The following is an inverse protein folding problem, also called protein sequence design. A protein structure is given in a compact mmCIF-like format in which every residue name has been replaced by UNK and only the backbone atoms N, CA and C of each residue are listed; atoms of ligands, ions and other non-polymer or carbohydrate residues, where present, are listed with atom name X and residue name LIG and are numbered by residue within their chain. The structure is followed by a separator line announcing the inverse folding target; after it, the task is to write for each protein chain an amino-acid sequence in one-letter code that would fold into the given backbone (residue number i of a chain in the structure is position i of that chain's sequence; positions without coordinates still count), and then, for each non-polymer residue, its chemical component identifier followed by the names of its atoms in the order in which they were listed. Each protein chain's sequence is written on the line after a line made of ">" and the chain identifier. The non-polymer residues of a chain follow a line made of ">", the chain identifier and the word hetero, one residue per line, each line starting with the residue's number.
data_IF_930234688960
#
_entry.id   IF_930234688960
#
_cell.length_a   1.000
_cell.length_b   1.000
_cell.length_c   1.000
_cell.angle_alpha   90.00
_cell.angle_beta   90.00
_cell.angle_gamma   90.00
#
_symmetry.space_group_name_H-M   'P 1'
#
loop_
_entity.id
_entity.type
_entity.pdbx_description
1 polymer ?
#
# COMPACT_ATOMS: atom_id res chain seq x y z
N UNK A 1 -23.19 -1.14 -8.74
CA UNK A 1 -21.97 -1.28 -9.39
C UNK A 1 -20.91 -0.88 -9.77
N UNK A 2 -19.32 -1.15 -8.45
CA UNK A 2 -18.46 -0.55 -9.05
C UNK A 2 -17.28 -1.37 -10.06
N UNK A 3 -16.54 -0.43 -10.73
CA UNK A 3 -15.38 -1.01 -11.06
C UNK A 3 -14.03 -1.07 -10.63
N UNK A 4 -13.24 -1.88 -10.32
CA UNK A 4 -12.16 -1.84 -9.66
C UNK A 4 -10.82 -1.85 -10.24
N UNK A 5 -9.76 -0.80 -10.12
CA UNK A 5 -8.59 -1.83 -10.70
C UNK A 5 -7.55 -1.30 -9.50
N UNK A 6 -7.39 -3.35 -9.59
CA UNK A 6 -6.63 -3.76 -8.45
C UNK A 6 -5.12 -4.18 -8.93
N UNK A 7 -4.16 -3.19 -8.06
CA UNK A 7 -2.96 -3.81 -8.84
C UNK A 7 -1.94 -4.69 -7.56
N UNK A 8 -1.04 -5.58 -8.27
CA UNK A 8 -0.65 -7.12 -7.51
C UNK A 8 -1.46 -7.90 -7.12
N UNK A 9 -2.76 -8.50 -7.80
CA UNK A 9 -2.87 -9.23 -7.24
C UNK A 9 -3.24 -11.04 -7.97
N UNK A 10 -1.96 -11.16 -7.81
CA UNK A 10 -1.12 -12.33 -8.29
C UNK A 10 -1.20 -13.37 -6.74
N UNK A 11 -1.43 -12.44 -5.61
CA UNK A 11 -1.41 -13.40 -4.16
C UNK A 11 -1.33 -12.42 -3.29
N UNK A 12 -2.25 -12.36 -1.55
CA UNK A 12 -1.93 -11.66 -0.71
C UNK A 12 -2.96 -11.09 -0.67
N UNK A 13 -3.13 -9.97 -0.19
CA UNK A 13 -4.10 -8.73 -0.16
C UNK A 13 -4.28 -8.57 -1.39
N UNK A 14 -4.10 -8.36 -2.56
CA UNK A 14 -4.33 -7.56 -3.54
C UNK A 14 -5.17 -9.08 -4.49
N UNK A 15 -5.01 -10.13 -4.20
CA UNK A 15 -5.93 -11.78 -4.55
C UNK A 15 -7.09 -11.56 -3.88
N UNK A 16 -7.11 -11.44 -2.47
CA UNK A 16 -8.19 -11.13 -2.08
C UNK A 16 -9.12 -9.85 -1.85
N UNK A 17 -8.91 -8.83 -2.19
CA UNK A 17 -9.10 -7.77 -2.58
C UNK A 17 -10.34 -7.74 -4.06
N UNK A 18 -9.55 -8.77 -4.59
CA UNK A 18 -10.02 -8.97 -6.29
C UNK A 18 -11.34 -9.89 -5.89
N UNK A 19 -11.31 -11.12 -5.18
CA UNK A 19 -11.74 -12.23 -4.92
C UNK A 19 -13.37 -11.64 -4.07
N UNK A 20 -12.93 -10.56 -2.68
CA UNK A 20 -14.16 -9.85 -2.38
C UNK A 20 -14.75 -8.66 -3.19
N UNK A 21 -14.21 -8.34 -3.87
CA UNK A 21 -14.81 -7.42 -5.09
C UNK A 21 -15.83 -8.47 -5.98
N UNK A 22 -15.78 -9.25 -6.63
CA UNK A 22 -15.76 -10.18 -7.41
C UNK A 22 -17.35 -10.72 -6.77
N UNK A 23 -17.32 -11.36 -5.39
CA UNK A 23 -18.06 -11.78 -4.86
C UNK A 23 -19.37 -11.11 -4.30
N UNK A 24 -18.72 -9.87 -4.01
CA UNK A 24 -19.91 -8.57 -4.46
C UNK A 24 -20.89 -8.10 -4.94
N UNK A 25 -20.96 -8.57 -6.14
CA UNK A 25 -21.61 -8.58 -7.40
C UNK A 25 -20.50 -6.83 -8.63
N UNK A 26 -19.08 -6.37 -7.79
CA UNK A 26 -19.16 -5.32 -8.21
C UNK A 26 -17.42 -6.39 -9.65
N UNK A 27 -17.50 -5.30 -10.90
CA UNK A 27 -16.32 -5.40 -12.19
C UNK A 27 -15.11 -5.23 -11.25
N UNK A 28 -13.91 -6.35 -11.46
CA UNK A 28 -12.59 -5.95 -11.19
C UNK A 28 -11.74 -6.21 -12.46
N UNK A 29 -10.79 -5.17 -12.35
CA UNK A 29 -9.45 -5.22 -13.35
C UNK A 29 -8.51 -6.01 -12.36
N UNK A 30 -7.81 -7.22 -12.53
CA UNK A 30 -7.16 -7.97 -11.52
C UNK A 30 -5.60 -7.48 -12.60
N UNK A 31 -4.56 -7.03 -11.87
CA UNK A 31 -3.34 -6.99 -12.26
C UNK A 31 -2.54 -7.62 -11.78
N UNK A 32 -1.22 -8.35 -12.56
CA UNK A 32 -0.20 -8.55 -12.49
C UNK A 32 1.36 -8.36 -13.31
N UNK A 33 2.31 -8.52 -13.18
CA UNK A 33 3.16 -8.09 -14.24
C UNK A 33 2.89 -9.23 -15.19
N UNK A 34 2.56 -10.39 -14.47
CA UNK A 34 2.34 -11.50 -16.11
C UNK A 34 0.69 -11.83 -15.39
N UNK A 35 0.01 -10.92 -16.76
CA UNK A 35 -1.46 -11.59 -16.52
C UNK A 35 -1.75 -13.18 -16.02
N UNK A 36 -1.14 -13.87 -16.57
CA UNK A 36 -1.04 -15.09 -16.38
C UNK A 36 -1.18 -15.74 -15.24
N UNK A 37 -0.49 -15.24 -14.47
CA UNK A 37 -0.91 -15.19 -12.60
C UNK A 37 -2.07 -14.99 -11.89
N UNK A 38 -3.06 -14.25 -12.76
CA UNK A 38 -4.72 -13.72 -12.51
C UNK A 38 -5.80 -14.41 -13.04
N UNK A 39 -5.04 -15.11 -14.08
CA UNK A 39 -6.36 -15.73 -14.87
C UNK A 39 -7.47 -17.21 -14.02
N UNK A 40 -6.66 -17.44 -13.23
CA UNK A 40 -7.66 -18.35 -12.33
C UNK A 40 -8.93 -17.30 -11.45
N UNK A 41 -8.65 -15.98 -11.26
CA UNK A 41 -9.76 -14.92 -10.95
C UNK A 41 -10.79 -14.94 -12.07
N UNK A 42 -10.12 -14.64 -13.45
CA UNK A 42 -11.20 -14.09 -14.97
C UNK A 42 -11.77 -15.58 -14.97
N UNK A 43 -11.02 -16.61 -15.08
CA UNK A 43 -11.69 -18.00 -15.30
C UNK A 43 -13.20 -18.09 -14.70
N UNK A 44 -13.15 -17.88 -13.13
CA UNK A 44 -14.03 -17.94 -12.26
C UNK A 44 -15.13 -16.82 -12.54
N UNK A 45 -14.49 -16.03 -12.95
CA UNK A 45 -15.80 -14.14 -13.04
C UNK A 45 -15.87 -13.71 -14.28
N UNK A 46 -15.84 -14.74 -15.70
CA UNK A 46 -15.63 -14.20 -17.11
C UNK A 46 -16.36 -12.91 -17.40
N UNK A 47 -17.44 -12.88 -16.88
CA UNK A 47 -18.12 -11.79 -17.30
C UNK A 47 -18.03 -10.26 -17.22
N UNK A 48 -17.34 -10.43 -15.41
CA UNK A 48 -16.87 -9.59 -14.11
C UNK A 48 -15.49 -9.21 -13.88
N UNK A 49 -14.76 -10.02 -14.02
CA UNK A 49 -13.36 -9.59 -14.05
C UNK A 49 -12.31 -9.42 -15.62
N UNK A 50 -11.51 -8.93 -15.66
CA UNK A 50 -10.67 -8.44 -16.85
C UNK A 50 -9.02 -8.94 -15.96
N UNK A 51 -8.17 -9.89 -16.81
CA UNK A 51 -6.97 -9.67 -16.48
C UNK A 51 -6.02 -9.10 -17.09
N UNK A 52 -5.15 -8.09 -16.15
CA UNK A 52 -4.39 -6.86 -17.33
C UNK A 52 -2.88 -7.04 -16.45
N UNK A 53 -1.54 -7.18 -17.23
CA UNK A 53 -0.93 -6.92 -17.73
C UNK A 53 -0.69 -5.77 -16.97
N UNK A 54 0.47 -5.36 -15.47
CA UNK A 54 0.73 -3.81 -15.72
C UNK A 54 2.10 -4.22 -14.60
N UNK A 55 3.00 -3.61 -14.77
CA UNK A 55 4.28 -2.73 -14.38
C UNK A 55 3.94 -1.32 -13.76
N UNK A 56 4.22 -1.05 -12.38
CA UNK A 56 4.43 -0.19 -12.11
C UNK A 56 5.19 0.55 -11.97
N UNK A 57 6.02 0.44 -12.45
CA UNK A 57 7.42 1.33 -12.59
C UNK A 57 7.41 1.64 -14.25
N UNK A 58 6.66 1.39 -15.18
CA UNK A 58 6.73 1.60 -16.38
C UNK A 58 5.65 2.59 -17.15
N UNK A 59 5.02 4.16 -17.03
CA UNK A 59 4.59 4.95 -17.67
C UNK A 59 3.69 4.20 -18.96
N UNK A 60 4.65 3.36 -19.70
CA UNK A 60 3.69 2.94 -20.94
C UNK A 60 2.92 1.90 -20.56
N UNK A 61 3.33 0.92 -19.89
CA UNK A 61 2.66 -0.18 -18.90
C UNK A 61 1.10 0.17 -18.00
N UNK A 62 1.65 1.51 -17.70
CA UNK A 62 0.24 2.10 -16.93
C UNK A 62 -1.35 2.72 -17.78
N UNK A 63 -0.45 3.32 -18.30
CA UNK A 63 -1.29 3.98 -19.87
C UNK A 63 -2.51 2.77 -20.26
N UNK A 64 -1.40 1.53 -21.23
CA UNK A 64 -1.99 0.48 -21.54
C UNK A 64 -3.49 -0.15 -20.37
N UNK A 65 -2.62 0.16 -19.60
CA UNK A 65 -3.53 -1.11 -18.43
C UNK A 65 -4.59 0.04 -18.09
N UNK A 66 -4.51 1.34 -17.72
CA UNK A 66 -5.90 2.24 -17.75
C UNK A 66 -6.48 2.01 -18.90
N UNK A 67 -6.25 2.18 -20.15
CA UNK A 67 -6.22 2.24 -21.03
C UNK A 67 -7.61 0.48 -21.78
N UNK A 68 -7.21 -0.90 -21.24
CA UNK A 68 -7.73 -2.02 -21.62
C UNK A 68 -9.26 -1.64 -20.44
N UNK A 69 -8.65 -0.96 -19.26
CA UNK A 69 -9.73 -1.05 -18.42
C UNK A 69 -11.34 -0.21 -18.82
N UNK A 70 -10.88 0.68 -19.37
CA UNK A 70 -11.75 2.05 -19.97
C UNK A 70 -12.25 1.17 -21.12
N UNK A 71 -11.44 0.64 -22.16
CA UNK A 71 -12.51 -0.13 -23.04
C UNK A 71 -13.46 -1.14 -22.35
N UNK A 72 -12.89 -2.18 -21.44
CA UNK A 72 -14.01 -2.87 -21.37
C UNK A 72 -15.05 -2.42 -20.54
N UNK A 73 -14.63 -1.88 -19.17
CA UNK A 73 -15.79 -1.32 -18.67
C UNK A 73 -16.36 -0.11 -18.72
N UNK A 74 -15.98 0.74 -19.12
CA UNK A 74 -16.22 2.52 -19.77
C UNK A 74 -15.69 3.28 -18.34
N UNK A 75 -15.48 2.74 -16.93
CA UNK A 75 -14.93 3.33 -15.93
C UNK A 75 -14.20 2.65 -15.16
N UNK A 76 -13.57 3.48 -13.94
CA UNK A 76 -13.05 3.11 -13.12
C UNK A 76 -13.38 3.68 -11.93
N UNK A 77 -14.11 3.23 -11.22
CA UNK A 77 -14.54 3.85 -9.80
C UNK A 77 -14.21 3.98 -8.56
N UNK A 78 -12.94 2.63 -8.60
CA UNK A 78 -11.97 2.36 -7.64
C UNK A 78 -10.68 1.69 -7.87
N UNK A 79 -9.20 3.04 -7.66
CA UNK A 79 -8.72 2.36 -7.57
C UNK A 79 -7.79 1.78 -6.54
N UNK A 80 -7.26 0.31 -6.04
CA UNK A 80 -6.13 -0.11 -5.11
C UNK A 80 -5.40 -0.06 -5.85
N UNK A 81 -4.23 0.74 -5.01
CA UNK A 81 -2.78 0.67 -5.62
C UNK A 81 -2.11 -0.51 -3.90
N UNK A 82 -2.15 -1.62 -4.25
CA UNK A 82 -1.64 -2.60 -3.54
C UNK A 82 -0.45 -3.12 -3.74
N UNK A 83 0.40 -3.31 -4.75
CA UNK A 83 1.68 -3.72 -5.66
C UNK A 83 2.77 -2.64 -4.77
N UNK A 84 3.27 -4.28 -4.60
CA UNK A 84 4.45 -3.28 -3.07
C UNK A 84 5.08 -4.69 -3.05
N UNK A 85 6.34 -4.13 -2.72
CA UNK A 85 7.76 -5.33 -1.31
C UNK A 85 8.17 -4.81 -0.61
N UNK A 86 9.00 -5.62 0.28
CA UNK A 86 10.05 -5.16 1.23
C UNK A 86 11.31 -5.33 1.07
N UNK A 87 11.96 -4.30 1.49
CA UNK A 87 13.67 -4.41 1.20
C UNK A 87 14.14 -4.08 3.18
N UNK A 88 15.14 -4.96 3.01
CA UNK A 88 15.62 -5.07 4.29
C UNK A 88 17.60 -5.32 4.17
N UNK A 89 17.50 -4.15 4.83
CA UNK A 89 19.16 -3.68 5.43
C UNK A 89 19.50 -2.65 6.36
N UNK A 90 20.54 -2.67 7.27
CA UNK A 90 21.15 -1.20 7.73
C UNK A 90 20.87 -0.44 6.54
N UNK A 91 21.01 0.90 6.85
CA UNK A 91 20.75 1.93 6.56
C UNK A 91 22.12 2.16 5.25
N UNK A 92 23.24 1.93 5.82
CA UNK A 92 24.46 1.86 5.20
C UNK A 92 24.62 0.56 4.73
N UNK A 93 24.31 -0.13 4.47
CA UNK A 93 24.61 -1.68 3.29
C UNK A 93 23.02 -1.33 2.24
N UNK A 94 22.54 -0.18 2.19
CA UNK A 94 21.48 -0.14 1.19
C UNK A 94 22.13 0.09 -0.26
N UNK A 95 21.97 -0.87 -1.37
CA UNK A 95 22.17 -0.75 -2.53
C UNK A 95 21.46 0.31 -3.39
N UNK A 96 21.58 1.44 -3.53
CA UNK A 96 20.99 2.63 -3.92
C UNK A 96 20.16 2.55 -5.03
N UNK A 97 20.18 1.54 -5.86
CA UNK A 97 19.48 1.32 -7.48
C UNK A 97 18.47 0.37 -6.96
N UNK A 98 18.51 -0.36 -5.85
CA UNK A 98 17.61 -1.28 -5.34
C UNK A 98 16.45 -0.59 -4.55
N UNK A 99 16.85 0.71 -3.43
CA UNK A 99 16.12 1.56 -3.11
C UNK A 99 15.48 2.45 -3.94
N UNK A 100 16.08 2.47 -5.06
CA UNK A 100 15.27 3.80 -6.09
C UNK A 100 14.49 2.76 -6.56
N UNK A 101 14.41 1.52 -6.83
CA UNK A 101 13.43 0.43 -7.33
C UNK A 101 12.03 0.13 -6.42
N UNK A 102 12.23 0.20 -4.84
CA UNK A 102 11.44 0.21 -4.21
C UNK A 102 10.92 1.22 -4.13
N UNK A 103 11.18 2.57 -3.90
CA UNK A 103 10.20 3.93 -3.99
C UNK A 103 9.39 3.91 -5.09
N UNK A 104 10.04 3.56 -6.97
CA UNK A 104 9.70 3.51 -7.61
C UNK A 104 8.63 2.33 -8.10
N UNK A 105 8.31 1.66 -7.18
CA UNK A 105 7.10 0.34 -7.15
C UNK A 105 6.74 1.02 -6.01
N UNK A 106 6.76 1.39 -4.44
CA UNK A 106 6.12 1.35 -4.00
C UNK A 106 5.29 3.13 -3.57
N UNK A 107 6.19 3.89 -4.06
CA UNK A 107 5.31 5.15 -4.07
C UNK A 107 5.10 6.20 -5.54
N UNK A 108 6.28 5.75 -6.51
CA UNK A 108 6.29 6.61 -7.74
C UNK A 108 5.19 6.16 -8.52
N UNK A 109 4.63 4.58 -8.75
CA UNK A 109 3.65 3.87 -9.38
C UNK A 109 2.36 3.99 -9.20
N UNK A 110 2.26 4.22 -7.51
CA UNK A 110 0.93 4.36 -7.64
C UNK A 110 0.62 6.03 -7.60
N UNK A 111 1.29 6.45 -7.70
CA UNK A 111 1.41 7.99 -8.04
C UNK A 111 0.84 8.26 -9.44
N UNK A 112 1.45 7.90 -10.06
CA UNK A 112 1.32 7.43 -11.71
C UNK A 112 -0.12 7.09 -12.27
N UNK A 113 -0.36 6.47 -11.20
CA UNK A 113 -1.67 5.57 -11.61
C UNK A 113 -2.75 6.32 -11.24
N UNK A 114 -2.57 7.33 -10.01
CA UNK A 114 -3.86 8.13 -9.21
C UNK A 114 -3.79 9.11 -10.56
N UNK A 115 -2.99 9.40 -11.22
CA UNK A 115 -2.55 10.67 -11.95
C UNK A 115 -3.60 10.14 -13.42
N UNK A 116 -3.24 8.71 -13.19
CA UNK A 116 -4.24 8.21 -14.54
C UNK A 116 -5.53 8.15 -15.06
N UNK A 117 -5.54 8.20 -13.84
CA UNK A 117 -7.70 8.29 -13.03
C UNK A 117 -7.97 9.12 -12.98
N UNK A 118 -7.65 10.20 -12.20
CA UNK A 118 -8.00 11.29 -11.62
C UNK A 118 -8.48 11.93 -12.97
N UNK A 119 -8.14 12.02 -14.21
CA UNK A 119 -9.06 12.88 -15.21
C UNK A 119 -10.59 12.44 -15.26
N UNK A 120 -10.23 10.96 -15.19
CA UNK A 120 -12.34 10.46 -15.81
C UNK A 120 -12.78 10.93 -14.18
N UNK A 121 -12.15 10.18 -12.76
CA UNK A 121 -13.13 10.44 -11.51
C UNK A 121 -13.32 12.07 -11.43
N UNK A 122 -12.64 12.87 -11.36
CA UNK A 122 -12.65 14.35 -11.26
C UNK A 122 -14.27 14.70 -12.21
N UNK A 123 -14.17 14.28 -13.61
CA UNK A 123 -15.36 14.31 -14.55
C UNK A 123 -16.66 13.75 -14.60
N UNK A 124 -16.91 12.64 -13.28
CA UNK A 124 -17.83 12.02 -12.99
C UNK A 124 -17.82 12.28 -11.36
N UNK A 125 -17.25 13.33 -11.14
CA UNK A 125 -17.12 14.15 -9.58
C UNK A 125 -17.29 12.53 -8.48
N UNK A 126 -16.93 11.49 -8.64
CA UNK A 126 -16.98 10.23 -8.01
C UNK A 126 -15.09 9.59 -8.03
N UNK A 127 -14.64 8.66 -6.79
CA UNK A 127 -14.26 7.70 -7.00
C UNK A 127 -13.86 7.33 -5.76
N UNK A 128 -13.09 5.91 -5.75
CA UNK A 128 -11.84 6.08 -4.43
C UNK A 128 -10.79 5.74 -4.59
N UNK A 129 -9.60 6.27 -3.77
CA UNK A 129 -8.52 5.72 -4.02
C UNK A 129 -7.75 5.19 -2.62
N UNK A 130 -7.64 4.37 -2.81
CA UNK A 130 -7.02 2.87 -1.61
C UNK A 130 -5.58 2.66 -1.83
N UNK A 131 -4.99 3.46 -1.00
CA UNK A 131 -3.20 2.89 -1.25
C UNK A 131 -3.10 2.10 0.04
N UNK A 132 -2.29 0.93 -0.35
CA UNK A 132 -1.92 -0.03 1.14
C UNK A 132 -0.58 0.31 1.30
N UNK A 133 -0.56 0.72 2.54
CA UNK A 133 0.52 1.10 3.08
C UNK A 133 1.29 -0.15 4.13
N UNK A 134 1.29 0.29 5.08
CA UNK A 134 1.96 -1.05 6.32
C UNK A 134 1.79 -0.16 7.51
N UNK A 135 1.59 -1.10 8.66
CA UNK A 135 2.13 -0.36 10.24
C UNK A 135 3.75 0.11 10.01
N UNK A 136 4.23 -0.14 9.04
CA UNK A 136 5.56 -0.05 9.00
C UNK A 136 6.02 1.81 8.46
N UNK A 137 4.71 2.10 8.15
CA UNK A 137 4.82 3.78 8.18
C UNK A 137 4.91 4.64 9.02
N UNK A 138 3.95 3.81 10.14
CA UNK A 138 4.17 4.50 11.68
C UNK A 138 4.96 4.34 12.49
N UNK A 139 5.78 3.58 12.16
CA UNK A 139 7.09 2.32 12.69
C UNK A 139 8.10 1.71 12.28
N UNK A 140 9.42 2.74 12.11
CA UNK A 140 10.01 1.35 11.33
C UNK A 140 10.70 0.40 12.63
N UNK A 141 11.00 -1.13 12.01
CA UNK A 141 11.17 -2.13 12.15
C UNK A 141 13.05 -1.88 11.79
N UNK A 142 14.07 -2.64 12.99
CA UNK A 142 15.54 -2.78 12.53
C UNK A 142 15.53 -3.51 11.04
N UNK A 143 16.44 -2.82 10.21
CA UNK A 143 16.67 -3.40 9.26
C UNK A 143 15.50 -3.00 8.05
N UNK A 144 14.87 -2.15 8.41
CA UNK A 144 13.37 -2.27 7.53
C UNK A 144 13.46 -0.57 7.44
N UNK A 145 14.51 0.37 6.96
CA UNK A 145 14.07 1.81 7.29
C UNK A 145 14.02 2.26 5.98
N UNK A 146 14.48 2.07 4.96
CA UNK A 146 13.97 1.90 3.45
C UNK A 146 12.50 1.78 3.02
N UNK A 147 11.93 0.69 3.50
CA UNK A 147 10.39 0.27 3.43
C UNK A 147 9.67 1.24 4.37
N UNK A 148 10.21 0.67 5.07
CA UNK A 148 9.17 1.75 6.28
C UNK A 148 9.31 3.48 5.63
N UNK A 149 10.25 4.16 5.15
CA UNK A 149 9.76 5.28 4.38
C UNK A 149 9.09 5.70 3.23
N UNK A 150 9.11 4.37 2.47
CA UNK A 150 8.52 3.90 1.04
C UNK A 150 7.37 4.25 1.49
N UNK A 151 6.88 3.59 2.72
CA UNK A 151 5.37 3.36 3.28
C UNK A 151 4.94 4.90 3.82
N UNK A 152 5.60 5.22 4.53
CA UNK A 152 5.27 6.64 5.44
C UNK A 152 5.18 7.26 3.96
N UNK A 153 5.73 7.81 2.85
CA UNK A 153 5.65 8.42 2.39
C UNK A 153 4.96 8.70 1.03
N UNK A 154 3.61 6.98 1.26
CA UNK A 154 2.94 6.57 0.20
C UNK A 154 1.49 6.94 1.17
N UNK A 155 1.82 7.15 2.98
CA UNK A 155 0.71 7.50 3.88
C UNK A 155 0.54 8.93 3.60
N UNK A 156 1.57 9.99 3.86
CA UNK A 156 1.19 11.46 4.18
C UNK A 156 1.01 11.59 2.89
N UNK A 157 1.52 11.38 1.46
CA UNK A 157 1.05 11.79 0.07
C UNK A 157 -0.76 11.50 0.17
N UNK A 158 -1.33 10.90 0.50
CA UNK A 158 -2.22 10.19 0.54
C UNK A 158 -3.55 10.88 1.17
N UNK A 159 -2.80 11.54 2.80
CA UNK A 159 -3.48 12.02 3.30
C UNK A 159 -3.43 13.77 3.01
N UNK A 160 -2.59 14.40 2.28
CA UNK A 160 -2.62 15.14 1.55
C UNK A 160 -3.83 15.44 0.05
N UNK A 161 -3.82 13.93 -0.57
CA UNK A 161 -4.57 13.99 -1.66
C UNK A 161 -6.24 13.82 -1.11
N UNK A 162 -6.18 13.52 0.13
CA UNK A 162 -7.36 13.25 0.70
C UNK A 162 -8.16 14.52 0.76
N UNK A 163 -7.53 15.32 1.16
CA UNK A 163 -7.71 16.96 1.40
C UNK A 163 -8.22 17.44 0.16
N UNK A 164 -7.17 17.36 -1.10
CA UNK A 164 -7.53 17.81 -2.22
C UNK A 164 -8.53 17.49 -3.23
N UNK A 165 -9.13 16.33 -2.76
CA UNK A 165 -9.90 15.48 -3.51
C UNK A 165 -11.08 15.61 -3.21
N UNK A 166 -11.54 15.69 -1.39
CA UNK A 166 -12.76 15.97 -1.03
C UNK A 166 -13.40 17.43 -1.61
N UNK A 167 -13.06 17.94 -1.58
CA UNK A 167 -14.18 19.06 -3.08
C UNK A 167 -14.56 18.80 -4.05
N UNK A 168 -13.79 17.61 -4.72
CA UNK A 168 -14.41 16.81 -6.48
C UNK A 168 -15.32 15.87 -6.12
N UNK A 169 -15.83 15.71 -4.76
CA UNK A 169 -16.65 14.64 -4.71
C UNK A 169 -15.73 13.09 -4.73
N UNK A 170 -14.33 13.10 -4.46
CA UNK A 170 -13.70 11.79 -4.52
C UNK A 170 -12.67 11.50 -3.30
N UNK A 171 -13.14 10.20 -2.77
CA UNK A 171 -12.52 9.28 -1.52
C UNK A 171 -11.26 9.10 -1.80
N UNK A 172 -10.06 9.52 -0.66
CA UNK A 172 -9.07 8.88 -0.47
C UNK A 172 -9.09 8.10 0.76
N UNK A 173 -7.98 7.11 0.78
CA UNK A 173 -7.95 6.17 2.05
C UNK A 173 -6.61 4.90 1.77
N UNK A 174 -5.71 5.55 3.31
CA UNK A 174 -5.10 4.74 3.63
C UNK A 174 -5.75 3.23 4.32
N UNK A 175 -5.04 1.94 3.38
CA UNK A 175 -4.86 1.12 4.12
C UNK A 175 -3.70 0.56 4.70
N UNK A 176 -3.46 -0.03 5.62
CA UNK A 176 -2.45 0.35 6.81
C UNK A 176 -2.18 -1.43 7.11
N UNK A 177 -1.89 -2.28 6.89
CA UNK A 177 -2.13 -3.91 7.35
C UNK A 177 -0.89 -3.88 8.16
N UNK A 178 -1.15 -4.85 9.08
CA UNK A 178 -0.29 -5.30 9.61
C UNK A 178 1.02 -6.91 9.09
N UNK A 179 0.92 -7.80 10.12
CA UNK A 179 1.31 -9.09 9.70
C UNK A 179 0.13 -10.05 9.11
N UNK A 180 -0.20 -10.21 7.50
CA UNK A 180 -0.86 -10.89 7.17
C UNK A 180 0.11 -12.02 6.93
N UNK A 181 -1.06 -13.26 6.58
CA UNK A 181 -0.45 -14.80 6.30
C UNK A 181 -0.53 -14.68 4.33
N UNK A 182 0.52 -13.84 3.67
CA UNK A 182 0.85 -14.05 2.50
C UNK A 182 2.56 -14.19 1.84
N UNK A 183 2.88 -14.18 1.12
CA UNK A 183 3.70 -14.51 0.70
C UNK A 183 4.61 -13.39 0.46
N UNK A 184 4.24 -12.08 1.24
CA UNK A 184 5.49 -11.21 1.19
C UNK A 184 6.50 -11.54 1.77
N UNK A 185 6.41 -12.88 2.41
CA UNK A 185 8.20 -13.06 3.87
C UNK A 185 9.08 -14.11 2.18
N UNK A 186 8.39 -14.51 1.28
CA UNK A 186 9.21 -14.99 0.15
C UNK A 186 10.42 -14.27 -0.71
N UNK A 187 11.34 -14.58 -0.49
CA UNK A 187 12.35 -13.63 -1.08
C UNK A 187 12.21 -12.72 -2.82
N UNK A 188 10.61 -13.24 -3.53
CA UNK A 188 10.74 -12.10 -4.60
C UNK A 188 9.64 -11.48 -3.66
N UNK A 189 9.01 -10.95 -2.85
CA UNK A 189 8.38 -9.61 -2.37
C UNK A 189 8.92 -8.94 -0.58
N UNK A 190 10.22 -9.91 -0.02
CA UNK A 190 11.28 -9.41 0.46
C UNK A 190 12.28 -9.58 0.06
N UNK A 191 13.27 -8.71 -0.49
CA UNK A 191 14.37 -8.13 -1.01
C UNK A 191 15.29 -7.95 0.22
N UNK A 192 17.00 -7.85 0.08
CA UNK A 192 17.44 -7.39 0.94
C UNK A 192 18.74 -7.38 0.00
N UNK A 193 19.87 -6.05 1.00
CA UNK A 193 20.98 -6.33 0.12
C UNK A 193 21.99 -7.41 0.31
N UNK A 194 22.57 -7.55 -1.04
CA UNK A 194 24.17 -8.57 -0.91
C UNK A 194 25.83 -7.87 -0.09
N UNK A 195 25.41 -6.80 0.36
CA UNK A 195 26.51 -6.01 0.86
C UNK A 195 26.17 -6.37 2.55
N UNK A 196 27.04 -7.16 2.79
CA UNK A 196 26.59 -6.71 5.14
C UNK A 196 27.74 -6.49 5.68
N UNK A 197 27.57 -4.93 6.73
CA UNK A 197 29.06 -5.00 7.03
C UNK A 197 28.90 -6.04 8.41
N UNK A 198 30.15 -6.18 9.23
CA UNK A 198 29.74 -7.28 10.38
C UNK A 198 29.29 -6.66 11.85
N UNK A 199 29.37 -4.78 11.63
CA UNK A 199 29.65 -4.36 12.98
C UNK A 199 27.58 -4.22 13.14
N UNK A 200 27.17 -4.79 12.39
CA UNK A 200 25.61 -4.65 11.81
C UNK A 200 25.13 -6.07 11.96
N UNK A 201 25.31 -6.84 12.28
CA UNK A 201 25.09 -8.13 12.30
C UNK A 201 23.90 -8.92 13.06
N UNK A 202 24.77 -8.17 15.01
CA UNK A 202 23.75 -8.38 15.70
C UNK A 202 23.07 -7.94 16.18
N UNK A 203 22.57 -7.17 15.59
CA UNK A 203 21.23 -6.06 15.56
C UNK A 203 19.96 -6.05 13.99
N UNK A 204 20.77 -5.89 12.33
CA UNK A 204 20.29 -6.39 11.53
C UNK A 204 20.11 -8.01 11.21
N UNK A 205 21.24 -8.86 11.27
CA UNK A 205 21.03 -10.23 11.14
C UNK A 205 19.76 -10.71 10.96
N UNK A 206 19.03 -10.85 12.11
CA UNK A 206 17.71 -11.24 12.53
C UNK A 206 16.76 -10.79 11.47
N UNK A 207 16.68 -9.79 10.96
CA UNK A 207 15.91 -8.89 10.22
C UNK A 207 16.27 -9.62 8.42
N UNK A 208 17.25 -9.80 8.14
CA UNK A 208 17.86 -10.17 6.94
C UNK A 208 16.28 -10.93 6.07
N UNK A 209 16.40 -11.43 4.86
CA UNK A 209 15.80 -12.42 3.79
C UNK A 209 16.14 -13.24 4.57
N UNK A 210 15.05 -14.30 4.56
CA UNK A 210 15.77 -15.81 4.72
C UNK A 210 15.51 -16.33 6.24
N UNK A 211 15.75 -14.99 7.41
CA UNK A 211 16.16 -15.21 8.38
C UNK A 211 15.25 -15.20 9.20
N UNK A 212 13.59 -14.99 8.51
CA UNK A 212 12.47 -15.10 9.50
C UNK A 212 11.78 -16.79 9.78
N UNK A 213 11.71 -17.10 11.04
CA UNK A 213 11.64 -18.45 11.62
C UNK A 213 9.79 -18.50 11.13
N UNK A 214 8.89 -17.73 11.27
CA UNK A 214 7.72 -18.11 11.50
C UNK A 214 6.74 -17.50 10.11
N UNK A 215 7.50 -17.84 8.65
CA UNK A 215 6.68 -17.83 7.56
C UNK A 215 5.20 -18.30 7.50
N UNK A 216 4.18 -17.50 6.69
CA UNK A 216 2.95 -18.01 6.52
C UNK A 216 2.23 -18.49 8.14
N UNK A 217 3.05 -18.36 8.90
CA UNK A 217 2.66 -18.02 10.50
C UNK A 217 1.05 -16.76 10.72
N UNK A 218 1.62 -15.70 10.46
CA UNK A 218 0.90 -14.48 10.68
C UNK A 218 -0.28 -14.44 10.87
N UNK A 219 -1.34 -13.99 11.64
CA UNK A 219 -2.62 -14.11 12.21
C UNK A 219 -3.52 -14.15 10.93
N UNK A 220 -2.79 -12.35 10.28
CA UNK A 220 -3.75 -12.00 9.52
C UNK A 220 -4.22 -12.74 8.48
N UNK A 221 -5.75 -12.34 7.96
CA UNK A 221 -5.99 -13.53 6.39
C UNK A 221 -6.16 -12.52 5.81
N UNK A 222 -5.84 -12.87 4.39
CA UNK A 222 -5.65 -11.88 3.34
C UNK A 222 -7.00 -11.59 2.79
N UNK A 223 -8.26 -12.88 3.10
CA UNK A 223 -9.38 -12.95 1.88
C UNK A 223 -9.99 -12.07 2.79
N UNK A 224 -10.11 -12.02 4.33
CA UNK A 224 -11.35 -11.09 5.24
C UNK A 224 -10.84 -9.57 4.88
N UNK A 225 -9.03 -9.60 5.03
CA UNK A 225 -8.78 -7.91 4.67
C UNK A 225 -9.77 -7.67 3.34
N UNK A 226 -9.43 -8.41 2.53
CA UNK A 226 -10.19 -8.11 1.01
C UNK A 226 -11.99 -7.58 1.80
N UNK A 227 -12.37 -8.59 1.90
CA UNK A 227 -13.77 -8.39 2.24
C UNK A 227 -14.17 -6.89 3.29
N UNK A 228 -13.00 -6.31 4.18
CA UNK A 228 -13.46 -5.62 4.93
C UNK A 228 -13.13 -4.05 4.07
N UNK A 229 -12.33 -3.76 3.36
CA UNK A 229 -11.83 -3.27 2.91
C UNK A 229 -12.70 -2.62 1.62
N UNK A 230 -13.71 -4.11 1.35
CA UNK A 230 -14.77 -3.47 0.20
C UNK A 230 -16.16 -3.33 0.87
N UNK A 231 -16.33 -3.71 2.37
CA UNK A 231 -17.57 -3.32 2.89
C UNK A 231 -17.19 -2.15 3.43
N UNK A 232 -16.00 -1.47 3.64
CA UNK A 232 -15.96 0.24 4.11
C UNK A 232 -15.98 0.86 2.67
N UNK A 233 -15.50 0.45 1.51
CA UNK A 233 -16.06 1.24 0.47
C UNK A 233 -17.69 1.17 -0.06
N UNK A 234 -18.29 0.27 0.33
CA UNK A 234 -19.83 0.19 -0.03
C UNK A 234 -20.77 0.36 1.05
N UNK A 235 -19.82 0.97 1.91
CA UNK A 235 -20.42 1.72 3.39
C UNK A 235 -20.88 3.19 2.89
N UNK A 236 -19.31 3.64 2.33
CA UNK A 236 -19.15 4.68 1.52
C UNK A 236 -18.72 5.61 2.64
N UNK A 237 -18.05 4.87 4.00
CA UNK A 237 -18.25 5.78 5.48
C UNK A 237 -16.37 5.27 5.76
N UNK A 238 -15.51 6.19 4.61
CA UNK A 238 -14.14 5.85 4.72
C UNK A 238 -13.31 6.22 5.71
N UNK A 239 -12.64 5.39 6.33
CA UNK A 239 -11.63 6.06 7.25
C UNK A 239 -10.35 7.17 6.90
N UNK A 240 -10.00 7.95 7.11
CA UNK A 240 -8.86 8.60 6.95
C UNK A 240 -7.35 7.22 6.08
N UNK A 241 -7.44 6.50 7.52
CA UNK A 241 -6.52 4.91 7.73
C UNK A 241 -6.97 4.17 8.53
N UNK A 242 -7.43 3.07 7.87
CA UNK A 242 -7.91 1.61 7.76
C UNK A 242 -6.71 0.75 8.45
N UNK A 243 -6.75 0.32 9.66
CA UNK A 243 -5.24 -0.24 10.25
C UNK A 243 -6.41 -1.62 10.26
N UNK A 244 -5.36 -2.43 9.61
CA UNK A 244 -5.75 -4.03 9.43
C UNK A 244 -5.28 -4.87 10.71
N UNK A 245 -5.81 -5.64 11.32
CA UNK A 245 -4.80 -7.05 12.20
C UNK A 245 -4.97 -6.06 13.72
N UNK A 246 -5.82 -7.20 15.02
CA UNK A 246 -5.88 -6.75 16.09
C UNK A 246 -4.25 -6.60 16.45
N UNK A 247 -3.46 -7.01 16.22
CA UNK A 247 -1.86 -6.68 17.05
C UNK A 247 -1.45 -5.55 16.18
N UNK A 248 -1.69 -5.19 14.92
CA UNK A 248 -1.47 -4.24 14.20
C UNK A 248 -2.03 -2.65 14.96
N UNK A 249 -3.16 -2.52 15.51
CA UNK A 249 -3.95 -1.43 16.25
C UNK A 249 -3.17 -1.24 17.08
N UNK A 250 -2.69 -2.59 17.98
CA UNK A 250 -2.27 -1.83 19.43
C UNK A 250 -0.50 -1.63 18.87
N UNK A 251 0.36 -1.88 18.05
CA UNK A 251 1.19 -1.77 17.80
C UNK A 251 1.46 -0.01 17.41
N UNK A 252 0.16 0.10 16.66
CA UNK A 252 0.24 1.67 15.92
C UNK A 252 -0.14 2.57 17.32
N UNK A 253 -1.08 2.30 17.82
CA UNK A 253 -1.61 3.05 19.24
C UNK A 253 -0.49 3.08 20.10
N UNK A 254 -0.13 2.49 20.64
CA UNK A 254 1.16 2.42 21.51
C UNK A 254 2.41 3.12 21.05
N UNK A 255 2.80 3.51 19.37
CA UNK A 255 3.81 4.02 18.64
C UNK A 255 3.42 5.70 18.72
N UNK A 256 1.56 5.37 19.03
CA UNK A 256 1.25 7.25 18.93
C UNK A 256 1.69 7.76 20.18
N UNK A 257 0.86 6.67 21.20
CA UNK A 257 1.01 7.22 22.39
C UNK A 257 2.49 7.68 23.13
N UNK A 258 3.52 6.90 22.50
CA UNK A 258 4.85 7.22 22.36
C UNK A 258 5.63 8.30 22.12
N UNK A 259 4.97 8.64 20.50
CA UNK A 259 5.58 10.35 20.06
C UNK A 259 4.42 10.87 20.80
N UNK A 260 3.27 10.91 21.38
CA UNK A 260 2.84 12.31 22.02
C UNK A 260 3.55 12.00 23.34
N UNK A 261 4.14 11.10 24.03
CA UNK A 261 4.72 11.60 25.29
C UNK A 261 6.22 12.07 25.24
N UNK A 262 6.77 11.85 23.78
CA UNK A 262 8.02 12.58 23.34
C UNK A 262 7.67 14.20 23.40
N UNK A 263 6.87 13.98 22.08
CA UNK A 263 6.42 15.84 22.28
C UNK A 263 6.35 16.73 23.20
N UNK A 264 5.50 15.84 24.45
CA UNK A 264 4.74 16.69 25.85
C UNK A 264 6.27 16.92 26.55
N UNK A 265 7.35 15.97 26.47
CA UNK A 265 8.83 15.91 27.22
C UNK A 265 9.77 17.23 26.60
N UNK A 266 9.67 17.52 25.45
CA UNK A 266 10.28 18.44 24.43
C UNK A 266 9.52 19.60 24.26
N UNK A 267 8.00 20.00 24.78
CA UNK A 267 7.49 21.14 24.17
C UNK A 267 7.73 22.49 24.44
N UNK A 268 8.49 22.61 26.16
CA UNK A 268 9.02 24.09 25.91
C UNK A 268 10.07 24.55 25.93
N UNK A 269 11.03 23.14 25.24
CA UNK A 269 12.35 23.45 24.80
C UNK A 269 11.92 23.58 22.99
N UNK A 270 11.08 22.89 22.12
CA UNK A 270 10.44 23.17 21.24
C UNK A 270 9.36 24.91 20.62
N UNK A 271 9.05 25.28 21.94
CA UNK A 271 8.30 26.79 22.23
C UNK A 271 9.35 27.79 22.11
N UNK A 272 10.74 27.50 22.71
CA UNK A 272 11.87 28.17 23.24
C UNK A 272 12.33 29.28 21.76
N UNK A 273 11.95 28.61 20.66
CA UNK A 273 12.27 29.34 18.85
C UNK A 273 11.22 30.24 18.39
N UNK A 274 10.82 30.45 19.37
CA UNK A 274 9.18 31.38 18.72
C UNK A 274 9.21 32.83 19.24
N UNK A 275 9.43 33.35 18.35
CA UNK A 275 8.99 35.06 18.54
C UNK A 275 8.81 35.44 20.05
N UNK A 276 9.01 36.69 20.82
CA UNK A 276 8.24 37.07 21.75
C UNK A 276 7.12 37.31 21.12
N UNK A 277 6.22 37.02 21.98
CA UNK A 277 4.53 37.85 21.81
C UNK A 277 4.89 39.30 21.53
N UNK A 278 4.79 39.90 20.44
CA UNK A 278 4.47 41.35 20.55
C UNK A 278 6.36 42.00 19.59
N UNK A 279 6.99 41.50 19.13
CA UNK A 279 8.13 40.79 18.48
C UNK A 279 7.98 40.84 16.91
#
# INVERSE_FOLDING_TARGET
>A
MKTWLITGCSSGIGKGIAKAVLESGDQAIVTARNKGKVMDIVEAYPETALAVSLDVCSQDSIKNAVKEAYDKFGTIDALVNNAGYGYRSAVEEGEIEAVQTLYQTNLFGPIELIKAVLPKMREQKSGYILNVTSIAAARSAVGSGYYASSKAALELLTNGLMKELAPLGIKAMVVQPGAFRTRFYDGEFLQGTKAQIGDYEAVVGKSRPGNFENKHQQAGDPDKAGKVIVDVVHNDDLPEILTLGKAAVTAVKSTLEAKIAELDKWAEVSASCDYEEGK
#
